data_IF_046445682650
#
_entry.id   IF_046445682650
#
_cell.length_a   1.000
_cell.length_b   1.000
_cell.length_c   1.000
_cell.angle_alpha   90.00
_cell.angle_beta   90.00
_cell.angle_gamma   90.00
#
_symmetry.space_group_name_H-M   'P 1'
#
loop_
_entity.id
_entity.type
_entity.pdbx_description
1 polymer ?
#
# COMPACT_ATOMS: atom_id res chain seq x y z
N UNK A 1 -50.53 -20.55 -18.54
CA UNK A 1 -50.12 -18.91 -18.45
C UNK A 1 -48.52 -19.40 -17.91
N UNK A 2 -47.70 -19.03 -18.11
CA UNK A 2 -46.38 -19.29 -17.86
C UNK A 2 -45.95 -17.88 -17.67
N UNK A 3 -45.59 -17.42 -16.42
CA UNK A 3 -44.97 -16.63 -15.65
C UNK A 3 -43.29 -16.38 -16.53
N UNK A 4 -43.30 -16.20 -17.23
CA UNK A 4 -42.02 -15.26 -17.45
C UNK A 4 -41.31 -14.80 -16.61
N UNK A 5 -40.10 -15.50 -16.06
CA UNK A 5 -39.07 -14.57 -15.12
C UNK A 5 -38.66 -13.13 -16.03
N UNK A 6 -38.57 -12.12 -15.06
CA UNK A 6 -37.69 -10.70 -15.74
C UNK A 6 -36.16 -10.82 -16.58
N UNK A 7 -36.31 -10.94 -17.00
CA UNK A 7 -34.54 -10.96 -17.96
C UNK A 7 -33.50 -10.52 -17.13
N UNK A 8 -32.61 -10.63 -16.62
CA UNK A 8 -30.94 -10.66 -15.89
C UNK A 8 -30.90 -9.44 -15.74
N UNK A 9 -31.11 -8.90 -15.05
CA UNK A 9 -30.45 -7.48 -14.76
C UNK A 9 -29.40 -7.25 -14.76
N UNK A 10 -28.36 -6.51 -15.79
CA UNK A 10 -27.07 -6.29 -15.67
C UNK A 10 -26.01 -7.20 -16.63
N UNK A 11 -26.24 -7.42 -17.69
CA UNK A 11 -25.53 -7.51 -18.78
C UNK A 11 -24.37 -6.64 -18.11
N UNK A 12 -22.98 -7.12 -18.11
CA UNK A 12 -21.69 -6.28 -18.20
C UNK A 12 -21.80 -4.74 -17.91
N UNK A 13 -21.97 -4.51 -17.23
CA UNK A 13 -22.11 -2.78 -16.54
C UNK A 13 -20.39 -2.09 -16.52
N UNK A 14 -19.74 -1.80 -17.43
CA UNK A 14 -18.35 -1.29 -17.75
C UNK A 14 -18.09 -1.46 -16.52
N UNK A 15 -16.75 -1.69 -15.52
CA UNK A 15 -16.64 -1.26 -14.39
C UNK A 15 -15.32 -0.17 -14.16
N UNK A 16 -16.69 1.05 -14.30
CA UNK A 16 -15.73 2.78 -14.39
C UNK A 16 -15.20 3.09 -13.03
N UNK A 17 -14.69 2.45 -12.13
CA UNK A 17 -14.06 2.56 -11.10
C UNK A 17 -12.60 1.25 -11.31
N UNK A 18 -12.10 1.96 -11.03
CA UNK A 18 -10.42 1.00 -10.99
C UNK A 18 -10.10 1.33 -9.50
N UNK A 19 -9.47 0.25 -8.88
CA UNK A 19 -8.86 -0.23 -7.92
C UNK A 19 -7.44 -0.62 -7.67
N UNK A 20 -7.05 0.30 -7.68
CA UNK A 20 -5.24 0.04 -7.58
C UNK A 20 -4.54 -0.41 -6.03
N UNK A 21 -4.35 -2.02 -6.72
CA UNK A 21 -3.55 -2.23 -4.80
C UNK A 21 -2.54 -3.51 -5.53
N UNK A 22 -1.63 -3.48 -5.02
CA UNK A 22 -0.48 -4.64 -5.09
C UNK A 22 -0.58 -5.06 -3.92
N UNK A 23 -0.56 -6.50 -3.97
CA UNK A 23 0.30 -6.70 -2.31
C UNK A 23 1.21 -6.95 -1.65
N UNK A 24 2.32 -6.88 -2.52
CA UNK A 24 3.39 -6.11 -1.87
C UNK A 24 3.59 -4.87 -0.94
N UNK A 25 2.90 -4.05 -1.16
CA UNK A 25 2.53 -2.72 -0.47
C UNK A 25 1.96 -2.84 0.96
N UNK A 26 1.44 -4.01 1.10
CA UNK A 26 1.47 -4.44 2.74
C UNK A 26 2.34 -5.00 3.35
N UNK A 27 4.04 -5.22 2.73
CA UNK A 27 4.62 -5.86 3.25
C UNK A 27 5.63 -4.93 3.65
N UNK A 28 5.24 -3.99 3.46
CA UNK A 28 6.10 -2.65 3.96
C UNK A 28 6.04 -2.46 6.02
N UNK A 29 7.12 -2.84 6.41
CA UNK A 29 7.10 -2.18 8.08
C UNK A 29 8.25 -1.46 8.27
N UNK A 30 8.21 -0.47 9.81
CA UNK A 30 8.30 0.19 10.09
C UNK A 30 9.75 0.05 11.18
N UNK A 31 9.41 -1.23 11.52
CA UNK A 31 10.23 -2.20 12.85
C UNK A 31 9.80 -2.07 13.89
N UNK A 32 9.94 -1.99 15.17
CA UNK A 32 9.62 -2.43 16.49
C UNK A 32 9.15 -0.88 16.86
N UNK A 33 7.48 -0.31 17.07
CA UNK A 33 7.35 0.83 17.88
C UNK A 33 5.75 0.45 18.51
N UNK A 34 6.08 1.30 19.63
CA UNK A 34 4.57 1.59 20.27
C UNK A 34 3.81 2.52 19.71
N UNK A 35 2.61 2.82 18.69
CA UNK A 35 1.97 3.18 17.62
C UNK A 35 2.83 4.57 17.34
N UNK A 36 3.44 5.43 17.32
CA UNK A 36 4.25 6.32 16.86
C UNK A 36 5.70 6.06 17.24
N UNK A 37 5.94 6.20 18.55
CA UNK A 37 7.57 5.71 19.37
C UNK A 37 8.02 4.82 18.58
N UNK A 38 9.20 4.99 18.62
CA UNK A 38 10.26 3.71 18.50
C UNK A 38 10.44 2.85 19.96
N UNK A 39 10.32 1.55 20.08
CA UNK A 39 10.84 1.02 21.11
C UNK A 39 12.38 1.21 21.58
N UNK A 40 12.51 1.38 23.02
CA UNK A 40 13.37 1.67 24.05
C UNK A 40 13.52 3.11 24.90
N UNK A 41 14.30 2.76 26.14
CA UNK A 41 13.87 3.27 27.41
C UNK A 41 12.84 3.12 27.91
N UNK A 42 12.26 4.05 27.90
CA UNK A 42 11.05 4.00 28.79
C UNK A 42 9.65 3.39 27.71
N UNK A 43 10.23 2.93 26.62
CA UNK A 43 8.56 2.69 25.77
C UNK A 43 9.31 0.88 25.59
N UNK A 44 8.30 0.79 26.06
CA UNK A 44 7.97 -1.10 26.40
C UNK A 44 7.90 -1.39 24.87
N UNK A 45 8.29 -2.69 24.36
CA UNK A 45 8.27 -3.65 22.98
C UNK A 45 6.55 -3.87 23.26
N UNK A 46 6.05 -3.65 22.26
CA UNK A 46 4.46 -4.30 21.86
C UNK A 46 4.17 -6.10 22.01
N UNK A 47 3.46 -6.57 22.62
CA UNK A 47 3.39 -8.30 22.51
C UNK A 47 2.53 -8.11 21.07
N UNK A 48 1.81 -7.60 20.85
CA UNK A 48 1.27 -7.42 19.24
C UNK A 48 1.22 -6.31 18.35
N UNK A 49 0.70 -6.08 17.24
CA UNK A 49 1.03 -4.58 16.88
C UNK A 49 2.41 -4.50 16.64
N UNK A 50 2.32 -2.84 16.53
CA UNK A 50 3.31 -2.31 16.27
C UNK A 50 3.14 -0.84 16.15
N UNK A 51 3.90 -0.22 15.08
CA UNK A 51 3.45 1.11 14.32
C UNK A 51 2.34 1.21 13.78
N UNK A 52 1.71 2.54 14.02
CA UNK A 52 0.55 2.97 13.83
C UNK A 52 0.20 2.64 12.57
N UNK A 53 1.08 3.07 11.55
CA UNK A 53 1.39 2.77 9.69
C UNK A 53 1.35 1.07 9.92
N UNK A 54 0.80 0.17 10.34
CA UNK A 54 0.82 -1.46 10.36
C UNK A 54 -0.02 -1.50 8.90
N UNK A 55 0.13 -2.96 8.37
CA UNK A 55 -0.35 -3.07 7.11
C UNK A 55 -1.79 -3.38 7.21
N UNK A 56 -1.76 -4.09 8.58
CA UNK A 56 -2.89 -4.17 8.96
C UNK A 56 -4.42 -3.76 8.92
N UNK A 57 -4.52 -2.10 9.32
CA UNK A 57 -5.44 -1.06 9.21
C UNK A 57 -5.79 -1.21 6.89
N UNK A 58 -4.97 -1.23 6.04
CA UNK A 58 -5.11 -1.49 5.16
C UNK A 58 -5.57 -2.60 4.40
N UNK A 59 -4.84 -3.69 4.80
CA UNK A 59 -5.65 -4.98 4.81
C UNK A 59 -6.98 -5.15 5.18
N UNK A 60 -7.30 -4.97 6.55
CA UNK A 60 -8.66 -5.10 6.61
C UNK A 60 -9.91 -4.35 5.77
N UNK A 61 -9.47 -3.06 5.54
CA UNK A 61 -9.89 -2.44 4.04
C UNK A 61 -10.40 -3.43 3.47
N UNK A 62 -9.27 -3.86 2.46
CA UNK A 62 -9.40 -4.98 1.29
C UNK A 62 -10.59 -5.97 1.89
N UNK A 63 -10.09 -6.51 3.34
CA UNK A 63 -10.35 -7.79 3.34
C UNK A 63 -12.16 -7.72 3.55
N UNK A 64 -12.70 -6.21 3.68
CA UNK A 64 -14.14 -5.91 4.16
C UNK A 64 -14.34 -5.35 2.56
N UNK A 65 -14.11 -4.98 1.85
CA UNK A 65 -14.24 -4.67 0.54
C UNK A 65 -14.55 -6.30 -0.22
N UNK A 66 -13.50 -6.81 0.14
CA UNK A 66 -13.76 -8.81 -0.25
C UNK A 66 -15.65 -9.18 0.00
N UNK A 67 -15.38 -9.13 1.26
CA UNK A 67 -16.90 -9.95 2.36
C UNK A 67 -17.69 -9.00 1.91
N UNK A 68 -18.12 -7.69 1.46
CA UNK A 68 -18.92 -6.97 0.79
C UNK A 68 -19.26 -7.22 -0.05
N UNK A 69 -18.60 -8.01 -0.89
CA UNK A 69 -18.72 -7.80 -2.63
C UNK A 69 -18.33 -7.10 -3.13
N UNK A 70 -17.83 -5.69 -2.97
CA UNK A 70 -17.47 -4.58 -3.35
C UNK A 70 -16.54 -4.78 -4.50
N UNK A 71 -15.42 -5.37 -4.12
CA UNK A 71 -14.58 -5.97 -5.11
C UNK A 71 -14.75 -6.53 -6.14
N UNK A 72 -15.91 -7.25 -6.29
CA UNK A 72 -16.16 -7.65 -7.78
C UNK A 72 -17.34 -6.59 -8.44
N UNK A 73 -17.60 -5.78 -8.04
CA UNK A 73 -17.88 -4.42 -8.77
C UNK A 73 -16.51 -3.60 -9.72
N UNK A 74 -15.65 -3.99 -8.80
CA UNK A 74 -14.56 -2.50 -9.21
C UNK A 74 -13.60 -3.37 -10.39
N UNK A 75 -12.77 -2.48 -10.74
CA UNK A 75 -11.54 -3.45 -11.55
C UNK A 75 -10.20 -3.07 -10.53
N UNK A 76 -10.00 -4.89 -10.59
CA UNK A 76 -8.96 -4.45 -9.50
C UNK A 76 -7.66 -4.64 -10.78
N UNK A 77 -6.78 -3.62 -10.38
CA UNK A 77 -5.32 -3.08 -11.34
C UNK A 77 -4.34 -3.51 -10.13
N UNK A 78 -3.26 -4.44 -11.07
CA UNK A 78 -2.24 -3.84 -10.37
C UNK A 78 -1.02 -2.57 -11.07
N UNK A 79 0.09 -2.27 -10.80
CA UNK A 79 0.16 -1.35 -11.37
C UNK A 79 2.05 -1.26 -11.24
N UNK A 80 2.92 -1.22 -12.58
CA UNK A 80 4.81 -0.95 -12.72
C UNK A 80 5.49 -0.50 -11.44
N UNK A 81 5.87 -0.46 -10.77
CA UNK A 81 6.66 0.41 -9.66
C UNK A 81 7.00 1.48 -10.84
N UNK A 82 7.09 2.84 -10.08
CA UNK A 82 7.35 3.92 -10.43
C UNK A 82 9.27 3.81 -10.88
N UNK A 83 9.20 4.52 -11.89
CA UNK A 83 10.77 4.13 -13.02
C UNK A 83 11.59 5.77 -11.93
N UNK A 84 13.14 5.39 -12.13
CA UNK A 84 13.89 6.10 -11.04
C UNK A 84 13.78 7.59 -11.70
N UNK A 85 13.33 7.83 -13.53
CA UNK A 85 12.62 9.06 -14.19
C UNK A 85 11.64 9.43 -13.46
N UNK A 86 11.04 8.73 -13.33
CA UNK A 86 9.56 9.25 -12.47
C UNK A 86 9.50 9.91 -11.33
N UNK A 87 10.41 9.20 -10.36
CA UNK A 87 11.17 9.46 -8.87
C UNK A 87 11.80 10.70 -8.98
N UNK A 88 12.37 11.22 -9.69
CA UNK A 88 13.19 12.17 -10.20
C UNK A 88 12.49 12.85 -10.43
N UNK A 89 11.60 13.11 -10.91
CA UNK A 89 11.09 14.45 -11.56
C UNK A 89 10.62 15.11 -9.81
N UNK A 90 10.35 14.37 -8.47
CA UNK A 90 10.11 15.20 -7.58
C UNK A 90 10.87 15.03 -6.39
N UNK A 91 11.64 14.05 -6.81
CA UNK A 91 12.65 14.04 -5.61
C UNK A 91 14.25 14.35 -6.08
N UNK A 92 15.18 14.54 -4.66
CA UNK A 92 16.62 14.85 -5.19
C UNK A 92 17.01 13.41 -5.59
N UNK A 93 18.08 13.17 -6.63
CA UNK A 93 19.16 11.82 -6.23
C UNK A 93 19.48 11.51 -5.02
N UNK A 94 20.09 12.73 -4.43
CA UNK A 94 20.80 12.26 -2.95
C UNK A 94 19.39 11.93 -2.33
N UNK A 95 18.47 12.17 -1.98
CA UNK A 95 17.35 11.48 -1.55
C UNK A 95 16.99 10.09 -1.43
N UNK A 96 17.21 10.25 -2.78
CA UNK A 96 16.57 8.51 -3.64
C UNK A 96 17.66 7.64 -3.34
N UNK A 97 18.95 8.00 -3.47
CA UNK A 97 20.32 7.20 -3.17
C UNK A 97 20.43 6.93 -1.90
N UNK A 98 20.00 7.78 -0.96
CA UNK A 98 20.18 7.47 0.72
C UNK A 98 19.45 6.46 1.14
N UNK A 99 17.80 6.77 0.40
CA UNK A 99 16.51 5.91 0.75
C UNK A 99 17.00 4.38 0.39
N UNK A 100 17.34 4.14 -0.56
CA UNK A 100 18.06 2.81 -1.18
C UNK A 100 18.86 2.36 -0.43
N UNK A 101 20.14 2.96 -0.02
CA UNK A 101 20.93 2.41 0.71
C UNK A 101 20.75 1.61 1.87
N UNK A 102 19.81 2.91 2.67
CA UNK A 102 19.11 2.53 3.82
C UNK A 102 18.38 1.61 3.89
N UNK A 103 17.34 1.33 3.00
CA UNK A 103 16.32 0.32 2.59
C UNK A 103 17.23 -1.55 2.45
N UNK A 104 17.98 -0.81 1.34
CA UNK A 104 19.21 -2.51 0.97
C UNK A 104 19.79 -2.92 2.23
N UNK A 105 20.46 -2.49 3.37
CA UNK A 105 20.70 -2.70 4.52
C UNK A 105 19.25 -3.55 5.58
N UNK A 106 19.17 -2.22 6.47
CA UNK A 106 18.44 -2.43 7.65
C UNK A 106 16.83 -2.06 7.46
N UNK A 107 17.09 -1.04 6.95
CA UNK A 107 16.18 -0.01 7.01
C UNK A 107 16.14 1.56 7.89
N UNK A 108 15.75 2.10 8.13
CA UNK A 108 16.27 3.41 9.29
C UNK A 108 15.05 4.54 9.43
N UNK A 109 15.62 5.71 9.45
CA UNK A 109 14.78 7.27 9.52
C UNK A 109 14.92 7.68 8.62
N UNK A 110 14.44 8.47 7.27
CA UNK A 110 14.59 9.05 6.27
C UNK A 110 14.07 10.34 6.90
N UNK A 111 13.71 10.92 7.83
CA UNK A 111 13.26 12.20 8.29
C UNK A 111 12.22 12.20 9.46
N UNK A 112 12.36 13.22 10.07
CA UNK A 112 11.24 13.36 11.59
C UNK A 112 10.43 12.55 11.20
N UNK A 113 9.87 11.22 11.88
CA UNK A 113 9.24 10.32 12.58
C UNK A 113 8.54 9.37 11.21
N UNK A 114 9.86 9.09 10.33
CA UNK A 114 9.23 8.58 8.77
C UNK A 114 10.45 7.11 8.96
N UNK A 115 10.09 6.03 9.63
CA UNK A 115 11.13 5.18 10.01
C UNK A 115 10.68 4.20 8.55
N UNK A 116 11.13 3.37 8.79
CA UNK A 116 11.28 2.24 7.21
C UNK A 116 11.85 1.18 7.53
N UNK A 117 11.69 -0.30 7.05
CA UNK A 117 11.88 -1.34 7.22
C UNK A 117 13.03 -1.89 6.02
N UNK A 118 13.85 -3.17 6.14
CA UNK A 118 14.65 -3.45 4.45
C UNK A 118 13.83 -3.92 3.87
N UNK A 119 14.38 -3.08 2.61
CA UNK A 119 13.33 -3.29 1.11
C UNK A 119 12.56 -2.76 1.24
N UNK A 120 12.19 -1.19 2.14
CA UNK A 120 10.84 -0.43 1.66
C UNK A 120 11.10 0.18 0.58
N UNK A 121 12.39 1.05 -0.26
CA UNK A 121 12.56 1.70 -1.09
C UNK A 121 11.71 1.09 -2.57
N UNK A 122 11.99 -0.25 -2.99
CA UNK A 122 11.23 -1.30 -3.87
C UNK A 122 9.69 -1.37 -3.26
N UNK A 123 9.18 -1.53 -2.37
CA UNK A 123 7.65 -0.97 -1.98
C UNK A 123 7.56 0.55 -2.28
N UNK A 124 7.99 1.12 -1.22
CA UNK A 124 7.69 2.62 -1.97
C UNK A 124 7.56 3.08 -3.73
N UNK A 125 8.26 2.31 -4.42
CA UNK A 125 8.73 2.29 -5.75
C UNK A 125 6.85 1.69 -6.41
N UNK A 126 6.33 0.49 -5.50
CA UNK A 126 5.33 0.32 -5.96
C UNK A 126 3.75 0.94 -5.85
N UNK A 127 3.86 1.30 -4.04
CA UNK A 127 3.12 2.38 -4.21
C UNK A 127 3.37 4.04 -5.04
N UNK A 128 4.13 4.34 -5.55
CA UNK A 128 3.91 5.45 -6.16
C UNK A 128 3.18 4.75 -7.34
N UNK A 129 4.07 4.07 -8.06
CA UNK A 129 3.05 3.30 -9.63
C UNK A 129 2.12 2.90 -9.33
N UNK A 130 1.46 2.78 -8.43
CA UNK A 130 -0.42 2.21 -8.04
C UNK A 130 -1.02 3.77 -7.95
N UNK A 131 -0.29 4.84 -7.72
CA UNK A 131 -0.61 6.03 -7.80
C UNK A 131 -0.97 7.29 -9.23
N UNK A 132 0.50 6.70 -10.05
CA UNK A 132 0.31 7.16 -10.98
C UNK A 132 -0.76 6.73 -11.74
N UNK A 133 -0.71 5.08 -11.97
CA UNK A 133 -1.49 4.90 -12.72
C UNK A 133 -3.22 5.17 -12.54
N UNK A 134 -3.66 5.30 -11.07
CA UNK A 134 -4.81 5.83 -10.76
C UNK A 134 -4.92 7.21 -11.46
N UNK A 135 -4.04 7.74 -11.66
CA UNK A 135 -4.79 9.39 -12.04
C UNK A 135 -4.03 9.38 -13.49
N UNK A 136 -3.75 8.25 -14.72
CA UNK A 136 -3.28 8.35 -15.80
C UNK A 136 -4.28 8.01 -16.54
#
# INVERSE_FOLDING_TARGET
>A
MALTAPASFEETAMRNTAFYMSEACFWHTTGEAALTAPVGGWIQPMAAGGHAESPESKRRMRNLMEVSGLMKQLDARDAAPASATELAAVHTADYLANFKALSDERGGMLGVSAPFGRGSFEIACQAAGLARDAVL
#
